data_IF_415857144218
#
_entry.id   IF_415857144218
#
_cell.length_a   1.000
_cell.length_b   1.000
_cell.length_c   1.000
_cell.angle_alpha   90.00
_cell.angle_beta   90.00
_cell.angle_gamma   90.00
#
_symmetry.space_group_name_H-M   'P 1'
#
loop_
_entity.id
_entity.type
_entity.pdbx_description
1 polymer ?
#
# COMPACT_ATOMS: atom_id res chain seq x y z
N UNK A 1 5.33 -13.34 -16.58
CA UNK A 1 5.31 -12.25 -16.20
C UNK A 1 4.52 -10.96 -16.46
N UNK A 2 5.12 -11.01 -17.82
CA UNK A 2 4.88 -8.92 -18.79
C UNK A 2 3.15 -9.41 -18.25
N UNK A 3 2.32 -9.76 -18.80
CA UNK A 3 0.64 -8.52 -18.53
C UNK A 3 0.66 -8.51 -16.99
N UNK A 4 1.10 -9.62 -16.16
CA UNK A 4 0.46 -8.86 -14.63
C UNK A 4 1.47 -7.65 -14.19
N UNK A 5 2.60 -8.05 -14.88
CA UNK A 5 3.79 -6.19 -14.53
C UNK A 5 2.95 -5.28 -15.27
N UNK A 6 2.60 -5.43 -16.28
CA UNK A 6 2.08 -4.12 -17.34
C UNK A 6 0.49 -3.91 -16.42
N UNK A 7 -0.25 -5.06 -15.92
CA UNK A 7 -1.55 -3.96 -15.43
C UNK A 7 -0.94 -3.39 -14.05
N UNK A 8 -0.27 -3.60 -13.39
CA UNK A 8 -0.14 -3.30 -12.21
C UNK A 8 0.57 -1.85 -12.06
N UNK A 9 1.18 -1.44 -13.23
CA UNK A 9 2.14 -0.26 -13.62
C UNK A 9 0.97 0.84 -13.36
N UNK A 10 1.58 1.82 -12.41
CA UNK A 10 0.56 3.04 -12.44
C UNK A 10 -0.57 2.74 -11.92
N UNK A 11 -0.96 1.68 -10.87
CA UNK A 11 -2.08 1.03 -10.43
C UNK A 11 -1.98 1.15 -9.16
N UNK A 12 -2.04 1.95 -8.18
CA UNK A 12 -2.09 2.05 -6.41
C UNK A 12 -2.68 1.04 -5.81
N UNK A 13 -2.55 0.58 -4.89
CA UNK A 13 -3.09 -0.41 -3.78
C UNK A 13 -3.00 0.50 -2.56
N UNK A 14 -3.65 0.31 -1.98
CA UNK A 14 -3.83 0.69 -0.31
C UNK A 14 -2.95 -0.61 0.61
N UNK A 15 -2.45 -0.30 1.48
CA UNK A 15 -1.93 -1.44 2.45
C UNK A 15 -2.76 -0.52 4.10
N UNK A 16 -3.15 -1.75 4.83
CA UNK A 16 -3.66 -1.19 6.00
C UNK A 16 -3.10 -2.25 7.09
N UNK A 17 -3.28 -1.87 8.30
CA UNK A 17 -2.65 -2.32 9.31
C UNK A 17 -3.96 -2.06 10.53
N UNK A 18 -4.14 -3.29 10.68
CA UNK A 18 -5.30 -3.07 12.10
C UNK A 18 -4.56 -3.57 13.44
N UNK A 19 -4.96 -2.71 14.16
CA UNK A 19 -6.55 -1.79 14.40
C UNK A 19 -6.17 -0.29 13.74
N UNK A 20 -7.01 0.59 12.86
CA UNK A 20 -6.36 1.65 12.06
C UNK A 20 -6.59 2.86 13.14
N UNK A 21 -5.58 3.50 13.81
CA UNK A 21 -6.00 4.30 15.10
C UNK A 21 -5.91 5.83 14.51
N UNK A 22 -5.90 6.19 13.18
CA UNK A 22 -5.63 7.53 12.48
C UNK A 22 -5.31 7.46 11.02
N UNK A 23 -5.59 8.37 10.41
CA UNK A 23 -5.47 7.79 8.81
C UNK A 23 -4.59 7.34 7.97
N UNK A 24 -3.49 7.56 8.55
CA UNK A 24 -1.98 7.12 8.30
C UNK A 24 -1.97 5.90 8.39
N UNK A 25 -2.93 5.05 9.22
CA UNK A 25 -3.26 3.25 9.05
C UNK A 25 -3.75 2.72 7.67
N UNK A 26 -3.98 3.87 6.88
CA UNK A 26 -4.15 3.27 5.64
C UNK A 26 -3.37 4.17 4.55
N UNK A 27 -2.43 3.79 3.87
CA UNK A 27 -1.82 4.52 2.85
C UNK A 27 -1.82 3.94 1.52
N UNK A 28 -1.89 4.24 0.02
CA UNK A 28 -1.26 4.03 -1.12
C UNK A 28 0.03 3.70 -1.56
N UNK A 29 0.89 3.38 -2.39
CA UNK A 29 1.87 2.59 -2.90
C UNK A 29 1.68 2.29 -4.30
N UNK A 30 2.72 2.15 -4.84
CA UNK A 30 2.57 1.45 -6.32
C UNK A 30 3.26 0.38 -6.09
N UNK A 31 2.81 -1.01 -6.14
CA UNK A 31 3.17 -1.97 -5.74
C UNK A 31 4.47 -2.67 -7.35
N UNK A 32 5.22 -3.18 -6.45
CA UNK A 32 6.36 -4.21 -6.71
C UNK A 32 6.04 -5.21 -7.11
N UNK A 33 6.28 -6.28 -7.80
CA UNK A 33 6.42 -7.91 -7.60
C UNK A 33 7.42 -8.24 -6.80
N UNK A 34 7.16 -9.25 -6.02
CA UNK A 34 8.64 -9.97 -5.38
C UNK A 34 7.85 -11.21 -5.71
N UNK A 35 9.04 -12.01 -4.90
CA UNK A 35 9.47 -13.54 -4.95
C UNK A 35 8.72 -13.59 -3.62
N UNK A 36 8.03 -14.91 -3.12
CA UNK A 36 8.06 -15.08 -1.82
C UNK A 36 6.39 -14.75 -1.52
N UNK A 37 6.32 -14.42 -0.18
CA UNK A 37 4.51 -14.89 0.29
C UNK A 37 4.39 -13.51 0.91
N UNK A 38 5.33 -13.08 1.50
CA UNK A 38 5.09 -11.72 2.27
C UNK A 38 5.28 -10.21 1.68
N UNK A 39 4.64 -9.74 2.04
CA UNK A 39 4.76 -8.23 1.82
C UNK A 39 5.93 -7.27 2.06
N UNK A 40 6.22 -6.64 0.74
CA UNK A 40 7.59 -5.90 1.81
C UNK A 40 6.92 -4.53 2.04
N UNK A 41 7.04 -3.86 2.79
CA UNK A 41 6.80 -2.49 3.65
C UNK A 41 8.35 -1.55 3.46
N UNK A 42 7.87 -0.13 2.99
CA UNK A 42 8.75 0.85 3.13
C UNK A 42 9.34 1.48 5.01
N UNK A 43 10.59 0.82 5.36
CA UNK A 43 10.72 1.21 6.57
C UNK A 43 10.52 2.33 6.96
N UNK A 44 9.98 3.80 6.42
CA UNK A 44 9.60 5.29 7.07
C UNK A 44 8.39 4.83 7.34
N UNK A 45 7.40 4.30 6.57
CA UNK A 45 6.08 4.36 7.11
C UNK A 45 5.79 3.39 8.30
N UNK A 46 6.56 2.50 8.65
CA UNK A 46 6.25 1.80 9.78
C UNK A 46 5.70 2.13 11.32
N UNK A 47 6.44 3.44 11.59
CA UNK A 47 5.40 4.39 12.65
C UNK A 47 3.96 5.09 12.22
N UNK A 48 3.94 5.10 11.17
CA UNK A 48 2.58 5.89 10.80
C UNK A 48 1.79 4.57 10.80
N UNK A 49 2.14 2.88 10.02
CA UNK A 49 1.35 2.01 10.41
C UNK A 49 1.10 1.16 12.43
N UNK A 50 1.98 1.88 13.12
CA UNK A 50 2.57 1.08 14.40
C UNK A 50 3.08 -0.01 13.77
N UNK A 51 4.14 -0.38 12.89
CA UNK A 51 4.00 -2.04 12.26
C UNK A 51 5.64 -2.21 12.82
N UNK A 52 5.64 -3.38 13.58
CA UNK A 52 7.47 -4.30 13.14
C UNK A 52 7.30 -5.18 12.69
N UNK A 53 8.03 -6.39 12.74
CA UNK A 53 7.90 -7.26 11.90
C UNK A 53 8.60 -8.80 12.63
N UNK A 54 7.30 -8.73 13.76
CA UNK A 54 7.58 -10.00 14.68
C UNK A 54 6.75 -11.12 14.24
N UNK A 55 5.60 -10.46 12.99
CA UNK A 55 5.09 -11.59 12.54
C UNK A 55 3.36 -10.58 12.06
N UNK A 56 3.55 -9.44 12.55
CA UNK A 56 2.13 -8.10 11.84
C UNK A 56 1.74 -8.66 10.34
N UNK A 57 0.60 -8.48 10.38
CA UNK A 57 -0.22 -8.97 9.18
C UNK A 57 -0.80 -7.71 8.39
N UNK A 58 -0.83 -7.45 7.10
CA UNK A 58 -1.58 -6.12 6.73
C UNK A 58 -2.36 -6.60 5.64
N UNK A 59 -3.39 -6.02 5.20
CA UNK A 59 -4.56 -6.06 4.52
C UNK A 59 -4.13 -5.16 2.95
N UNK A 60 -4.26 -5.34 1.70
CA UNK A 60 -4.43 -5.18 0.72
C UNK A 60 -5.76 -4.75 -0.23
N UNK A 61 -5.76 -3.48 -0.48
CA UNK A 61 -6.78 -3.37 -1.26
C UNK A 61 -6.96 -2.47 -2.17
N UNK A 62 -7.24 -3.28 -3.31
CA UNK A 62 -6.84 -2.69 -5.07
C UNK A 62 -8.18 -1.68 -5.57
N UNK A 63 -7.84 -0.66 -6.15
CA UNK A 63 -9.13 0.28 -6.08
C UNK A 63 -9.24 0.35 -7.86
N UNK A 64 -10.45 0.16 -8.01
CA UNK A 64 -10.83 -0.33 -9.09
C UNK A 64 -11.26 0.83 -10.19
N UNK A 65 -12.45 1.30 -9.45
CA UNK A 65 -12.80 2.50 -10.62
C UNK A 65 -11.47 4.09 -10.74
N UNK A 66 -11.82 4.82 -11.91
CA UNK A 66 -10.72 5.49 -11.92
C UNK A 66 -10.32 7.04 -10.86
N UNK A 67 -11.56 7.26 -10.29
CA UNK A 67 -12.07 7.98 -9.47
C UNK A 67 -11.26 7.59 -8.09
N UNK A 68 -11.27 6.04 -7.92
CA UNK A 68 -10.88 5.86 -6.50
C UNK A 68 -8.91 5.30 -7.04
N UNK A 69 -8.81 5.29 -7.82
CA UNK A 69 -7.12 5.13 -8.47
C UNK A 69 -6.46 6.68 -8.22
N UNK A 70 -7.12 7.66 -8.71
CA UNK A 70 -6.87 9.40 -8.44
C UNK A 70 -7.23 9.54 -6.99
N UNK A 71 -8.11 8.97 -6.04
CA UNK A 71 -8.31 9.40 -4.98
C UNK A 71 -6.78 8.69 -4.36
N UNK A 72 -6.65 7.34 -4.51
CA UNK A 72 -5.57 7.00 -3.58
C UNK A 72 -4.42 7.52 -4.19
N UNK A 73 -3.77 7.84 -5.50
CA UNK A 73 -2.32 8.59 -5.76
C UNK A 73 -1.99 10.30 -5.44
N UNK A 74 -3.27 10.55 -5.29
CA UNK A 74 -3.74 12.32 -5.09
C UNK A 74 -3.10 12.22 -3.32
N UNK A 75 -4.62 11.81 -2.40
CA UNK A 75 -4.96 11.96 -1.44
C UNK A 75 -4.21 11.13 -0.50
N UNK A 76 -3.78 9.46 -0.59
CA UNK A 76 -3.25 8.49 0.03
C UNK A 76 -1.99 7.88 0.03
N UNK A 77 -1.36 8.41 -0.99
CA UNK A 77 0.60 8.31 -1.35
C UNK A 77 0.76 8.32 -0.50
N UNK A 78 1.87 7.53 0.21
CA UNK A 78 2.23 7.66 1.16
C UNK A 78 3.58 9.02 1.18
N UNK A 79 4.03 9.07 -0.46
CA UNK A 79 4.91 10.16 -0.01
C UNK A 79 4.15 11.59 -0.08
N UNK A 80 3.00 11.48 0.27
CA UNK A 80 1.93 12.76 0.52
C UNK A 80 2.10 12.79 1.71
N UNK A 81 2.40 12.27 2.59
CA UNK A 81 1.40 11.72 3.83
C UNK A 81 3.02 11.67 4.70
N UNK A 82 3.65 12.70 5.14
CA UNK A 82 4.85 12.27 5.94
C UNK A 82 4.69 12.97 7.05
#
# INVERSE_FOLDING_TARGET
MDILEQVIREHPVMLNRAPTLHRLGIQAFEPKLVEGKAIQLHPLVCTAFNADFDGDQMAVHVPLSLEAQLEARVLMMSTNNI
#
